data_IF_042692071576
#
_entry.id   IF_042692071576
#
_cell.length_a   1.000
_cell.length_b   1.000
_cell.length_c   1.000
_cell.angle_alpha   90.00
_cell.angle_beta   90.00
_cell.angle_gamma   90.00
#
_symmetry.space_group_name_H-M   'P 1'
#
loop_
_entity.id
_entity.type
_entity.pdbx_description
1 polymer ?
#
# COMPACT_ATOMS: atom_id res chain seq x y z
N UNK A 1 22.42 -9.49 16.47
CA UNK A 1 21.88 -9.47 16.96
C UNK A 1 21.61 -9.38 16.02
N UNK A 2 21.38 -9.54 16.39
CA UNK A 2 20.44 -9.37 15.19
C UNK A 2 19.62 -8.69 15.31
N UNK A 3 19.82 -8.35 15.57
CA UNK A 3 18.62 -7.83 15.23
C UNK A 3 18.27 -7.59 14.58
N UNK A 4 18.81 -7.06 14.56
CA UNK A 4 18.63 -6.06 13.42
C UNK A 4 17.95 -6.37 12.43
N UNK A 5 18.39 -7.22 12.03
CA UNK A 5 17.87 -7.81 11.40
C UNK A 5 17.09 -7.95 10.84
N UNK A 6 16.17 -7.80 11.34
CA UNK A 6 15.55 -8.11 11.22
C UNK A 6 14.81 -7.22 11.31
N UNK A 7 14.49 -7.23 11.12
CA UNK A 7 13.62 -6.42 11.69
C UNK A 7 12.54 -6.30 10.47
N UNK A 8 12.55 -6.58 9.47
CA UNK A 8 11.88 -6.01 8.75
C UNK A 8 11.53 -7.17 8.15
N UNK A 9 11.84 -8.15 7.44
CA UNK A 9 11.20 -8.76 6.75
C UNK A 9 11.01 -10.02 7.30
N UNK A 10 10.95 -10.23 8.64
CA UNK A 10 10.36 -11.35 9.52
C UNK A 10 9.10 -11.29 9.77
N UNK A 11 8.53 -10.05 10.00
CA UNK A 11 7.40 -10.08 10.46
C UNK A 11 6.41 -10.01 9.43
N UNK A 12 5.69 -10.20 9.38
CA UNK A 12 4.14 -10.64 8.39
C UNK A 12 3.51 -9.17 8.42
N UNK A 13 3.24 -8.90 6.94
CA UNK A 13 2.44 -7.51 6.35
C UNK A 13 0.89 -7.99 7.18
N UNK A 14 0.60 -6.68 7.85
CA UNK A 14 -0.47 -6.77 7.98
C UNK A 14 -1.77 -5.88 7.32
N UNK A 15 -3.08 -6.04 7.30
CA UNK A 15 -3.48 -4.62 6.67
C UNK A 15 -3.08 -3.22 6.96
N UNK A 16 -3.00 -3.30 8.74
CA UNK A 16 -3.24 -1.67 8.90
C UNK A 16 -1.81 -1.33 8.81
N UNK A 17 -0.70 -2.33 8.60
CA UNK A 17 0.55 -1.67 7.99
C UNK A 17 0.89 -1.06 6.83
N UNK A 18 -0.21 -1.88 5.79
CA UNK A 18 -0.24 -1.16 4.69
C UNK A 18 -0.79 -0.11 4.74
N UNK A 19 -1.92 -0.11 5.43
CA UNK A 19 -3.26 0.81 4.89
C UNK A 19 -2.07 2.46 5.29
N UNK A 20 -1.23 2.06 6.95
CA UNK A 20 -0.33 3.22 7.22
C UNK A 20 0.19 3.83 6.03
N UNK A 21 0.96 3.05 6.13
CA UNK A 21 2.08 3.19 4.67
C UNK A 21 1.40 3.75 3.32
N UNK A 22 0.39 3.35 2.99
CA UNK A 22 -0.38 4.17 1.70
C UNK A 22 -1.05 5.52 2.02
N UNK A 23 -1.50 5.65 3.46
CA UNK A 23 -2.32 6.98 4.18
C UNK A 23 -1.19 7.49 4.17
N UNK A 24 0.02 7.32 4.11
CA UNK A 24 1.02 8.38 4.46
C UNK A 24 1.64 8.76 3.05
N UNK A 25 1.79 8.22 1.84
CA UNK A 25 2.66 8.29 1.27
C UNK A 25 1.38 8.83 -0.02
N UNK A 26 -0.15 8.56 0.17
CA UNK A 26 -1.46 9.94 -0.38
C UNK A 26 -0.84 11.12 0.56
N UNK A 27 -0.95 11.35 1.53
CA UNK A 27 -0.54 12.48 2.39
C UNK A 27 0.11 13.44 1.47
N UNK A 28 0.96 12.57 1.24
CA UNK A 28 2.45 13.09 0.95
C UNK A 28 2.12 13.81 0.04
N UNK A 29 2.02 13.07 -1.25
CA UNK A 29 1.64 13.48 -2.75
C UNK A 29 0.42 14.42 -2.64
N UNK A 30 -0.17 14.69 -2.04
CA UNK A 30 -0.84 15.38 -1.53
C UNK A 30 -0.73 16.66 -1.14
N UNK A 31 0.22 17.05 0.06
CA UNK A 31 0.71 17.72 0.95
C UNK A 31 -0.37 18.58 1.56
N UNK A 32 -1.14 16.79 2.78
CA UNK A 32 -1.91 17.25 3.51
C UNK A 32 -1.36 16.00 4.65
N UNK A 33 -1.47 16.54 6.28
CA UNK A 33 -1.78 15.54 6.81
C UNK A 33 -2.25 14.37 7.09
N UNK A 34 -1.74 13.28 7.09
CA UNK A 34 -2.21 11.69 6.91
C UNK A 34 -3.89 11.71 7.51
N UNK A 35 -3.70 12.28 8.82
CA UNK A 35 -5.17 12.34 9.47
C UNK A 35 -6.18 12.57 8.51
N UNK A 36 -6.26 13.69 7.17
CA UNK A 36 -6.92 14.05 6.61
C UNK A 36 -7.06 13.24 4.91
N UNK A 37 -6.35 11.87 5.01
CA UNK A 37 -6.53 10.90 4.18
C UNK A 37 -7.63 9.55 4.90
N UNK A 38 -8.39 10.01 3.70
CA UNK A 38 -9.68 8.45 4.28
C UNK A 38 -9.62 7.17 4.05
N UNK A 39 -9.02 6.46 4.19
CA UNK A 39 -8.89 5.17 3.82
C UNK A 39 -9.84 4.36 3.27
N UNK A 40 -11.47 4.94 3.42
CA UNK A 40 -12.06 4.58 3.00
C UNK A 40 -12.56 5.16 1.45
N UNK A 41 -11.81 6.32 1.23
CA UNK A 41 -12.46 6.91 0.44
C UNK A 41 -11.39 6.18 -1.16
N UNK A 42 -12.49 6.51 -2.11
CA UNK A 42 -11.97 6.27 -3.38
C UNK A 42 -10.64 6.38 -3.75
N UNK A 43 -10.02 5.77 -4.64
CA UNK A 43 -8.40 6.25 -4.96
C UNK A 43 -9.05 7.91 -5.85
N UNK A 44 -9.77 7.59 -7.00
CA UNK A 44 -9.84 8.55 -7.78
C UNK A 44 -10.39 9.35 -7.57
N UNK A 45 -11.27 9.67 -6.14
CA UNK A 45 -11.33 10.95 -5.64
C UNK A 45 -10.45 11.76 -4.79
N UNK A 46 -9.29 11.50 -4.35
CA UNK A 46 -8.06 11.67 -4.17
C UNK A 46 -7.24 12.73 -5.43
N UNK A 47 -6.94 13.87 -5.28
CA UNK A 47 -6.46 14.88 -5.82
C UNK A 47 -4.93 14.26 -6.85
N UNK A 48 -4.81 12.52 -6.87
CA UNK A 48 -3.83 12.32 -7.73
C UNK A 48 -3.97 12.44 -9.03
N UNK A 49 -2.86 12.96 -9.58
CA UNK A 49 -2.66 12.63 -11.44
C UNK A 49 -2.32 11.40 -11.61
N UNK A 50 -2.56 10.83 -12.90
CA UNK A 50 -2.17 9.51 -13.74
C UNK A 50 -0.65 9.21 -13.21
N UNK A 51 0.31 10.40 -13.32
CA UNK A 51 1.54 10.12 -13.14
C UNK A 51 1.82 9.72 -11.74
N UNK A 52 1.10 10.91 -10.40
CA UNK A 52 1.30 10.41 -9.60
C UNK A 52 1.23 9.01 -9.16
N UNK A 53 -0.12 8.57 -9.34
CA UNK A 53 -0.59 7.16 -8.94
C UNK A 53 0.44 5.85 -9.06
N UNK A 54 0.81 6.59 -10.69
CA UNK A 54 1.75 5.12 -11.25
C UNK A 54 3.11 5.37 -10.31
N UNK A 55 3.40 6.49 -10.14
CA UNK A 55 4.70 6.50 -8.97
C UNK A 55 4.68 5.68 -7.57
N UNK A 56 3.44 6.26 -7.13
CA UNK A 56 2.72 5.51 -5.92
C UNK A 56 2.59 3.80 -6.50
N UNK A 57 2.05 3.40 -7.07
CA UNK A 57 2.44 2.10 -7.58
C UNK A 57 3.51 1.26 -7.80
N UNK A 58 4.38 2.12 -8.60
CA UNK A 58 6.14 1.59 -8.11
C UNK A 58 6.82 1.77 -7.25
N UNK A 59 6.53 2.54 -6.31
CA UNK A 59 6.90 2.56 -4.81
C UNK A 59 6.34 1.57 -3.77
N UNK A 60 4.82 1.17 -4.18
CA UNK A 60 4.15 0.25 -3.44
C UNK A 60 5.00 -1.01 -3.58
N UNK A 61 5.32 -1.34 -5.12
CA UNK A 61 5.51 -2.45 -5.19
C UNK A 61 7.64 -3.00 -4.77
N UNK A 62 8.11 -2.10 -4.85
CA UNK A 62 9.31 -1.71 -4.61
C UNK A 62 8.89 -2.17 -2.28
N UNK A 63 8.75 -1.56 -1.94
CA UNK A 63 8.41 -1.63 -0.64
C UNK A 63 7.80 -3.26 0.05
N UNK A 64 6.86 -3.67 -1.44
CA UNK A 64 6.49 -4.90 -0.44
C UNK A 64 7.55 -6.10 -1.13
N UNK A 65 8.25 -5.98 -2.22
CA UNK A 65 8.75 -6.82 -2.82
C UNK A 65 7.99 -7.90 -3.79
N UNK A 66 7.19 -7.24 -4.00
CA UNK A 66 6.69 -8.26 -5.15
C UNK A 66 5.82 -7.13 -6.16
N UNK A 67 5.17 -7.58 -7.39
CA UNK A 67 4.52 -7.01 -8.03
C UNK A 67 2.66 -7.35 -8.09
N UNK A 68 2.05 -6.02 -8.18
CA UNK A 68 0.82 -6.12 -8.09
C UNK A 68 0.22 -5.50 -9.48
N UNK A 69 -0.99 -6.99 -9.80
CA UNK A 69 -1.67 -6.77 -11.23
C UNK A 69 -1.97 -5.23 -11.05
N UNK A 70 -2.08 -5.10 -12.35
CA UNK A 70 -2.47 -3.02 -12.60
C UNK A 70 -4.22 -3.31 -12.62
N UNK A 71 -4.86 -4.10 -12.55
CA UNK A 71 -6.14 -4.32 -12.28
C UNK A 71 -6.52 -4.34 -10.61
N UNK A 72 -5.64 -4.50 -9.73
CA UNK A 72 -5.93 -4.33 -8.90
C UNK A 72 -6.56 -2.78 -8.18
N UNK A 73 -6.37 -1.88 -8.36
CA UNK A 73 -7.08 -0.58 -8.30
C UNK A 73 -8.69 -0.82 -8.28
N UNK A 74 -8.64 -1.35 -9.63
CA UNK A 74 -9.71 -1.56 -10.12
C UNK A 74 -11.07 -2.71 -9.56
N UNK A 75 -10.55 -3.71 -8.75
CA UNK A 75 -10.96 -4.16 -7.88
C UNK A 75 -11.83 -4.08 -6.63
N UNK A 76 -9.82 -3.38 -6.11
CA UNK A 76 -10.10 -3.00 -4.71
C UNK A 76 -9.78 -1.38 -4.58
N UNK A 77 -10.60 -0.40 -4.96
CA UNK A 77 -10.41 0.99 -5.19
C UNK A 77 -10.43 1.96 -4.29
N UNK A 78 -10.00 1.27 -2.68
CA UNK A 78 -10.18 2.21 -1.65
C UNK A 78 -8.93 1.52 -0.81
N UNK A 79 -7.92 2.82 -0.15
CA UNK A 79 -7.09 2.22 0.65
C UNK A 79 -7.08 0.91 1.61
N UNK A 80 -8.26 1.27 2.25
CA UNK A 80 -8.71 -0.22 3.06
C UNK A 80 -8.74 -1.50 2.35
N UNK A 81 -9.27 -1.67 1.35
CA UNK A 81 -9.62 -2.60 0.12
C UNK A 81 -8.26 -3.33 -0.24
N UNK A 82 -7.71 -1.87 -1.14
CA UNK A 82 -6.41 -2.13 -1.36
C UNK A 82 -5.22 -3.39 -0.10
N UNK A 83 -5.36 -2.53 0.84
CA UNK A 83 -4.61 -3.05 1.65
C UNK A 83 -4.61 -4.61 1.80
N UNK A 84 -5.91 -4.62 2.18
CA UNK A 84 -6.23 -6.62 2.66
C UNK A 84 -6.06 -7.26 1.27
N UNK A 85 -5.85 -6.78 0.57
CA UNK A 85 -5.94 -7.62 -1.11
C UNK A 85 -4.21 -7.87 -0.75
N UNK A 86 -3.94 -6.16 -0.47
CA UNK A 86 -2.09 -6.88 -0.54
C UNK A 86 -1.74 -7.69 0.35
N UNK A 87 -1.89 -7.42 1.62
CA UNK A 87 -1.94 -8.84 2.39
C UNK A 87 -2.28 -10.48 2.09
N UNK A 88 -3.46 -10.23 1.28
CA UNK A 88 -3.75 -11.44 0.71
C UNK A 88 -2.83 -12.06 0.07
N UNK A 89 -2.13 -11.40 -1.04
CA UNK A 89 -1.60 -11.57 -1.78
C UNK A 89 0.33 -11.99 -1.29
N UNK A 90 -0.07 -11.83 -0.63
CA UNK A 90 1.45 -11.89 0.61
C UNK A 90 1.09 -13.46 0.88
N UNK A 91 0.60 -13.72 1.56
CA UNK A 91 -0.15 -14.91 2.38
C UNK A 91 0.03 -15.99 0.89
N UNK A 92 -0.40 -15.91 -0.32
CA UNK A 92 -0.53 -16.35 -1.12
C UNK A 92 0.63 -16.99 -1.64
N UNK A 93 1.57 -15.94 -1.62
CA UNK A 93 2.79 -16.27 -1.85
C UNK A 93 4.11 -17.00 -1.03
N UNK A 94 3.86 -16.86 0.09
CA UNK A 94 4.37 -17.26 0.85
C UNK A 94 4.04 -18.62 1.28
N UNK A 95 2.89 -18.98 1.25
CA UNK A 95 2.20 -20.25 1.42
C UNK A 95 2.56 -21.81 0.32
N UNK A 96 3.33 -21.46 -0.67
CA UNK A 96 4.25 -22.53 -1.98
C UNK A 96 5.79 -22.37 -1.34
#
# INVERSE_FOLDING_TARGET
>A
MSETIEGRSTAPLTPAAVQAWLVEKVAHKLGVPPADVDPDQYFDEFDLDSTEALVLSGELENWLGFELETTALWYHPTIAELSRHIVQRQAEQHAT
#
